data_IF_021717148246
#
_entry.id   IF_021717148246
#
_cell.length_a   1.000
_cell.length_b   1.000
_cell.length_c   1.000
_cell.angle_alpha   90.00
_cell.angle_beta   90.00
_cell.angle_gamma   90.00
#
_symmetry.space_group_name_H-M   'P 1'
#
loop_
_entity.id
_entity.type
_entity.pdbx_description
1 polymer ?
#
# COMPACT_ATOMS: atom_id res chain seq x y z
N UNK A 1 -7.43 64.52 -10.08
CA UNK A 1 -5.91 64.90 -9.96
C UNK A 1 -5.09 64.44 -10.83
N UNK A 2 -5.02 65.10 -11.79
CA UNK A 2 -3.34 64.70 -12.91
C UNK A 2 -2.76 63.52 -12.80
N UNK A 3 -2.50 62.17 -13.66
CA UNK A 3 -1.76 62.71 -14.73
C UNK A 3 0.17 62.76 -14.14
N UNK A 4 0.43 61.46 -14.78
CA UNK A 4 0.56 61.18 -15.89
C UNK A 4 2.47 61.33 -16.72
N UNK A 5 3.38 60.71 -16.83
CA UNK A 5 4.54 60.48 -17.64
C UNK A 5 5.31 60.64 -17.02
N UNK A 6 7.02 60.58 -17.31
CA UNK A 6 7.59 59.96 -18.38
C UNK A 6 9.08 60.02 -17.94
N UNK A 7 9.72 58.89 -17.96
CA UNK A 7 11.37 59.04 -18.87
C UNK A 7 12.28 60.01 -18.80
N UNK A 8 13.46 59.92 -18.41
CA UNK A 8 15.12 59.96 -18.43
C UNK A 8 16.13 59.44 -17.91
N UNK A 9 17.08 58.45 -19.45
CA UNK A 9 18.38 58.58 -19.29
C UNK A 9 18.76 59.62 -18.97
N UNK A 10 20.29 59.97 -18.76
CA UNK A 10 21.30 59.85 -19.09
C UNK A 10 22.90 60.17 -18.06
N UNK A 11 23.84 59.31 -18.15
CA UNK A 11 24.93 59.71 -18.22
C UNK A 11 26.62 58.66 -17.41
N UNK A 12 27.26 59.02 -18.47
CA UNK A 12 28.47 58.53 -18.67
C UNK A 12 29.65 59.25 -18.73
N UNK A 13 31.09 59.56 -17.96
CA UNK A 13 31.60 58.71 -18.24
C UNK A 13 33.16 58.15 -17.55
N UNK A 14 33.82 56.94 -17.12
CA UNK A 14 34.91 57.02 -17.33
C UNK A 14 36.65 57.37 -16.02
N UNK A 15 36.99 57.10 -15.20
CA UNK A 15 38.40 56.35 -15.42
C UNK A 15 38.86 55.77 -14.66
N UNK A 16 39.71 54.24 -15.22
CA UNK A 16 40.88 53.86 -15.01
C UNK A 16 41.51 53.62 -13.19
N UNK A 17 41.76 52.01 -12.87
CA UNK A 17 42.54 52.12 -12.24
C UNK A 17 42.87 50.27 -11.88
N UNK A 18 44.08 50.25 -11.97
CA UNK A 18 44.44 48.38 -12.09
C UNK A 18 44.93 48.12 -11.01
N UNK A 19 45.04 46.62 -10.81
CA UNK A 19 45.90 45.78 -10.36
C UNK A 19 45.01 44.79 -8.81
N UNK A 20 44.92 43.09 -9.19
CA UNK A 20 45.46 42.21 -9.38
C UNK A 20 45.40 41.74 -7.50
N UNK A 21 44.65 40.70 -7.69
CA UNK A 21 45.61 39.12 -7.36
C UNK A 21 46.26 38.14 -6.29
N UNK A 22 45.15 37.60 -5.73
CA UNK A 22 45.74 35.92 -4.93
C UNK A 22 44.39 35.22 -4.77
N UNK A 23 44.09 34.36 -6.07
CA UNK A 23 43.91 32.73 -5.45
C UNK A 23 44.84 31.58 -4.79
N UNK A 24 43.73 31.58 -3.56
CA UNK A 24 45.01 30.52 -3.05
C UNK A 24 44.49 28.54 -3.47
N UNK A 25 45.37 28.09 -3.99
CA UNK A 25 45.29 26.45 -4.39
C UNK A 25 45.12 25.77 -2.95
N UNK A 26 44.27 24.55 -2.69
CA UNK A 26 44.39 23.49 -1.52
C UNK A 26 45.87 22.84 -1.84
N UNK A 27 46.01 22.63 -0.60
CA UNK A 27 47.45 21.56 -1.17
C UNK A 27 47.09 20.06 -0.60
N UNK A 28 47.51 18.91 -1.21
CA UNK A 28 46.91 17.50 -0.32
C UNK A 28 47.68 17.19 0.80
N UNK A 29 47.52 16.56 1.28
CA UNK A 29 47.76 15.96 3.01
C UNK A 29 47.71 13.96 2.61
N UNK A 30 48.83 13.45 3.19
CA UNK A 30 49.52 12.25 3.10
C UNK A 30 48.94 11.36 3.95
N UNK A 31 48.32 9.89 3.61
CA UNK A 31 47.64 8.87 4.75
C UNK A 31 48.98 8.01 3.76
N UNK A 32 49.51 7.36 5.18
CA UNK A 32 50.43 6.17 4.99
C UNK A 32 49.91 5.07 5.38
N UNK A 33 50.74 4.11 3.90
CA UNK A 33 51.00 2.59 4.08
C UNK A 33 51.68 2.30 5.60
N UNK A 34 50.92 1.41 6.08
CA UNK A 34 51.87 0.21 7.21
C UNK A 34 51.95 -0.86 6.46
N UNK A 35 53.00 -1.51 5.91
CA UNK A 35 52.88 -2.91 5.74
C UNK A 35 54.52 -3.33 6.73
N UNK A 36 53.87 -4.83 6.87
CA UNK A 36 54.83 -5.35 7.94
C UNK A 36 54.57 -6.71 7.02
N UNK A 37 55.97 -6.90 6.84
CA UNK A 37 56.08 -8.50 6.23
C UNK A 37 57.03 -9.20 7.05
N UNK A 38 57.24 -10.41 7.11
CA UNK A 38 57.61 -11.21 8.26
C UNK A 38 57.16 -13.21 7.39
N UNK A 39 57.95 -13.32 6.37
CA UNK A 39 58.99 -14.29 6.40
C UNK A 39 59.27 -15.12 5.99
N UNK A 40 60.25 -15.42 4.82
CA UNK A 40 59.78 -16.90 3.86
C UNK A 40 60.84 -18.40 4.44
N UNK A 41 60.23 -18.74 3.07
CA UNK A 41 60.99 -20.20 2.90
C UNK A 41 61.41 -21.53 4.08
N UNK A 42 61.39 -22.63 3.20
CA UNK A 42 61.03 -23.30 1.74
C UNK A 42 60.39 -24.59 2.13
N UNK A 43 60.17 -25.26 0.65
CA UNK A 43 60.13 -26.66 0.50
C UNK A 43 60.91 -27.88 1.40
N UNK A 44 60.39 -28.83 1.37
CA UNK A 44 61.07 -30.46 1.13
C UNK A 44 59.78 -31.30 0.93
N UNK A 45 59.60 -32.03 -0.52
CA UNK A 45 58.99 -33.10 -0.25
C UNK A 45 59.29 -34.03 -0.08
N UNK A 46 57.70 -35.23 0.03
CA UNK A 46 57.52 -36.94 0.18
C UNK A 46 56.49 -37.56 0.09
N UNK A 47 56.38 -38.07 -0.72
CA UNK A 47 55.11 -39.23 -1.32
C UNK A 47 55.33 -40.46 -0.45
N UNK A 48 53.99 -40.67 -0.02
CA UNK A 48 53.74 -42.14 -0.05
C UNK A 48 52.14 -42.30 -0.16
N UNK A 49 51.78 -43.19 -0.94
CA UNK A 49 50.58 -43.68 -1.48
C UNK A 49 50.24 -44.44 0.33
N UNK A 50 49.01 -45.05 0.59
CA UNK A 50 48.56 -46.35 0.70
C UNK A 50 46.93 -46.29 0.83
N UNK A 51 46.45 -46.74 0.24
CA UNK A 51 44.59 -47.23 0.54
C UNK A 51 44.40 -47.60 1.73
N UNK A 52 42.93 -47.06 2.33
CA UNK A 52 42.27 -47.56 3.47
C UNK A 52 41.14 -47.23 3.44
N UNK A 53 39.88 -48.25 3.16
CA UNK A 53 38.54 -47.54 3.52
C UNK A 53 38.68 -47.36 5.68
N UNK A 54 37.85 -46.79 5.62
CA UNK A 54 36.85 -46.76 6.90
C UNK A 54 35.66 -45.79 6.99
N UNK A 55 34.52 -46.46 6.97
CA UNK A 55 33.14 -45.95 7.30
C UNK A 55 33.16 -45.66 8.76
N UNK A 56 33.41 -44.29 9.16
CA UNK A 56 32.53 -43.48 10.74
C UNK A 56 31.89 -42.91 10.15
N UNK A 57 29.98 -43.35 10.44
CA UNK A 57 29.08 -42.90 10.53
C UNK A 57 28.75 -42.41 12.36
N UNK A 58 29.15 -40.53 11.80
CA UNK A 58 28.26 -40.43 13.53
C UNK A 58 27.15 -40.19 12.96
N UNK A 59 26.34 -40.07 13.93
CA UNK A 59 24.60 -39.66 13.60
C UNK A 59 24.89 -38.05 13.87
N UNK A 60 24.36 -37.04 12.90
CA UNK A 60 24.14 -35.72 12.87
C UNK A 60 22.44 -35.83 13.72
N UNK A 61 22.50 -35.19 15.05
CA UNK A 61 21.27 -35.58 15.85
C UNK A 61 20.57 -33.71 14.91
N UNK A 62 20.24 -34.08 13.58
CA UNK A 62 19.07 -33.08 13.34
C UNK A 62 18.19 -32.33 14.31
N UNK A 63 19.04 -31.52 15.50
CA UNK A 63 18.24 -30.69 15.67
C UNK A 63 17.63 -29.50 14.77
N UNK A 64 16.01 -29.99 14.10
CA UNK A 64 15.22 -29.03 13.54
C UNK A 64 15.08 -27.47 14.43
N UNK A 65 15.61 -27.19 14.89
CA UNK A 65 15.61 -25.56 15.51
C UNK A 65 14.80 -25.07 14.06
N UNK A 66 13.78 -24.78 14.63
CA UNK A 66 12.57 -24.15 13.48
C UNK A 66 13.07 -22.74 13.62
N UNK A 67 13.94 -22.08 13.21
CA UNK A 67 14.11 -20.23 12.91
C UNK A 67 12.85 -20.11 12.69
N UNK A 68 12.44 -19.24 13.61
CA UNK A 68 11.37 -18.24 13.63
C UNK A 68 11.62 -17.25 12.20
N UNK A 69 10.88 -17.12 11.20
CA UNK A 69 10.73 -16.43 10.23
C UNK A 69 11.40 -14.89 10.80
N UNK A 70 12.16 -13.91 10.31
CA UNK A 70 12.61 -12.54 10.44
C UNK A 70 11.86 -12.42 10.32
N UNK A 71 10.93 -10.72 11.13
CA UNK A 71 10.20 -10.03 10.61
C UNK A 71 10.70 -9.13 9.26
N UNK A 72 9.57 -9.24 8.36
CA UNK A 72 10.06 -8.64 7.02
C UNK A 72 8.73 -7.32 6.72
N UNK A 73 9.46 -6.11 6.57
CA UNK A 73 8.94 -5.43 6.04
C UNK A 73 8.30 -5.54 5.07
N UNK A 74 7.02 -5.22 4.47
CA UNK A 74 6.09 -5.92 3.61
C UNK A 74 7.15 -5.66 1.67
N UNK A 75 8.08 -5.21 1.58
CA UNK A 75 8.93 -5.32 0.23
C UNK A 75 9.30 -6.69 0.33
N UNK A 76 8.96 -7.01 -0.64
CA UNK A 76 9.63 -8.32 -1.09
C UNK A 76 10.35 -8.33 -2.44
N UNK A 77 11.36 -7.88 -2.96
CA UNK A 77 12.67 -7.99 -3.79
C UNK A 77 12.82 -9.19 -4.02
N UNK A 78 13.54 -9.53 -5.08
CA UNK A 78 13.85 -10.95 -5.77
C UNK A 78 15.09 -10.30 -6.61
N UNK A 79 16.13 -11.19 -6.49
CA UNK A 79 17.75 -11.13 -7.44
C UNK A 79 17.30 -10.42 -9.05
N UNK A 80 16.41 -10.47 -9.35
CA UNK A 80 16.15 -10.07 -11.10
C UNK A 80 15.38 -8.38 -10.85
N UNK A 81 15.57 -7.94 -8.99
CA UNK A 81 15.06 -6.86 -9.43
C UNK A 81 13.49 -6.55 -9.41
N UNK A 82 12.79 -7.48 -9.30
CA UNK A 82 11.60 -7.37 -9.76
C UNK A 82 10.91 -7.29 -8.37
N UNK A 83 9.77 -6.92 -7.73
CA UNK A 83 8.73 -7.01 -6.63
C UNK A 83 7.70 -8.19 -6.57
N UNK A 84 7.82 -9.03 -5.38
CA UNK A 84 7.44 -10.55 -5.38
C UNK A 84 6.29 -10.12 -4.10
N UNK A 85 5.57 -9.81 -4.13
CA UNK A 85 4.66 -9.65 -3.36
C UNK A 85 4.10 -11.43 -2.42
N UNK A 86 4.56 -11.62 -1.20
CA UNK A 86 4.12 -12.77 -0.55
C UNK A 86 2.97 -12.55 -0.20
N UNK A 87 1.83 -14.01 -0.67
CA UNK A 87 0.90 -14.23 -0.10
C UNK A 87 0.26 -14.35 1.51
N UNK A 88 -1.17 -13.60 1.90
CA UNK A 88 -1.64 -13.64 3.01
C UNK A 88 -2.31 -15.15 3.53
N UNK A 89 -1.41 -15.52 4.57
CA UNK A 89 -1.58 -16.96 5.71
C UNK A 89 -2.99 -16.95 6.54
N UNK A 90 -3.45 -15.84 6.65
CA UNK A 90 -4.78 -16.43 7.74
C UNK A 90 -5.86 -16.60 6.52
N UNK A 91 -6.28 -17.56 6.56
CA UNK A 91 -7.14 -18.00 5.16
C UNK A 91 -8.58 -18.72 6.18
N UNK A 92 -8.82 -18.21 7.22
CA UNK A 92 -10.50 -19.03 7.70
C UNK A 92 -11.30 -18.05 6.85
N UNK A 93 -12.58 -18.55 7.25
CA UNK A 93 -13.67 -17.54 6.66
C UNK A 93 -15.22 -17.44 7.71
N UNK A 94 -15.40 -16.47 7.84
CA UNK A 94 -17.13 -15.89 8.29
C UNK A 94 -17.81 -17.15 7.79
N UNK A 95 -19.09 -17.68 8.43
CA UNK A 95 -20.01 -18.99 7.67
C UNK A 95 -21.10 -18.69 8.14
N UNK A 96 -21.77 -19.75 8.05
CA UNK A 96 -23.03 -19.84 8.49
C UNK A 96 -22.92 -19.76 9.83
N UNK A 97 -24.24 -19.99 10.80
CA UNK A 97 -24.32 -20.04 12.39
C UNK A 97 -23.39 -21.36 13.32
N UNK A 98 -23.10 -22.26 12.57
CA UNK A 98 -22.47 -23.33 13.19
C UNK A 98 -21.35 -23.79 12.43
N UNK A 99 -20.88 -22.59 12.20
CA UNK A 99 -19.45 -23.11 11.59
C UNK A 99 -18.22 -22.23 12.84
N UNK A 100 -17.04 -22.59 12.74
CA UNK A 100 -15.84 -22.18 13.86
C UNK A 100 -16.07 -20.58 13.88
N UNK A 101 -16.43 -19.62 12.86
CA UNK A 101 -17.14 -18.24 12.93
C UNK A 101 -18.20 -17.87 12.26
N UNK A 102 -19.33 -18.06 12.99
CA UNK A 102 -20.51 -17.89 12.52
C UNK A 102 -20.64 -16.21 12.61
N UNK A 103 -21.85 -15.68 11.82
CA UNK A 103 -22.16 -14.44 11.44
C UNK A 103 -22.62 -14.08 12.68
N UNK A 104 -22.51 -13.51 13.90
CA UNK A 104 -22.79 -13.06 14.73
C UNK A 104 -22.05 -11.04 15.18
N UNK A 105 -23.33 -10.37 15.24
CA UNK A 105 -23.31 -9.30 16.25
C UNK A 105 -21.87 -9.05 17.14
N UNK A 106 -21.26 -7.93 16.51
CA UNK A 106 -20.07 -7.79 17.85
C UNK A 106 -19.61 -9.07 18.28
N UNK A 107 -18.81 -9.98 17.36
CA UNK A 107 -17.70 -10.95 17.18
C UNK A 107 -16.96 -10.40 16.59
N UNK A 108 -16.81 -9.95 15.89
CA UNK A 108 -15.65 -9.90 14.95
C UNK A 108 -15.30 -8.12 14.53
N UNK A 109 -13.87 -7.98 14.63
CA UNK A 109 -13.36 -6.36 14.37
C UNK A 109 -12.50 -6.35 13.29
N UNK A 110 -12.50 -5.47 12.44
CA UNK A 110 -11.53 -5.40 11.26
C UNK A 110 -10.33 -3.97 11.47
N UNK A 111 -9.27 -4.56 11.50
CA UNK A 111 -8.32 -3.13 11.71
C UNK A 111 -7.76 -2.92 10.21
N UNK A 112 -7.40 -1.90 10.03
CA UNK A 112 -7.47 -1.19 8.70
C UNK A 112 -6.73 0.22 8.66
N UNK A 113 -5.43 0.57 7.66
CA UNK A 113 -5.26 1.32 7.69
C UNK A 113 -6.22 2.49 6.21
N UNK A 114 -6.67 3.82 5.94
CA UNK A 114 -7.51 4.09 4.89
C UNK A 114 -6.10 4.32 4.09
N UNK A 115 -4.82 4.09 3.92
CA UNK A 115 -3.88 4.26 3.19
C UNK A 115 -3.72 3.14 2.30
N UNK A 116 -4.07 1.81 2.81
CA UNK A 116 -3.86 0.53 2.18
C UNK A 116 -4.99 0.24 1.46
N UNK A 117 -4.32 0.22 0.02
CA UNK A 117 -5.77 0.17 -0.98
C UNK A 117 -7.03 -1.30 -0.78
N UNK A 118 -5.78 -2.64 -0.17
CA UNK A 118 -6.46 -3.61 0.06
C UNK A 118 -7.10 -3.80 1.82
N UNK A 119 -6.95 -2.65 2.51
CA UNK A 119 -7.83 -2.42 3.66
C UNK A 119 -9.08 -1.44 3.18
N UNK A 120 -8.89 -0.76 2.47
CA UNK A 120 -9.85 0.05 1.86
C UNK A 120 -11.04 -0.75 1.36
N UNK A 121 -10.63 -1.41 0.60
CA UNK A 121 -11.70 -2.78 -0.20
C UNK A 121 -12.90 -3.09 1.02
N UNK A 122 -11.97 -3.54 2.00
CA UNK A 122 -12.90 -3.81 3.28
C UNK A 122 -13.58 -3.42 3.89
N UNK A 123 -13.00 -1.82 3.95
CA UNK A 123 -13.71 -0.95 4.57
C UNK A 123 -15.17 -0.12 3.70
N UNK A 124 -15.02 -0.32 2.35
CA UNK A 124 -16.02 0.46 1.52
C UNK A 124 -17.25 -0.57 1.37
N UNK A 125 -16.77 -2.21 1.33
CA UNK A 125 -18.04 -3.05 1.51
C UNK A 125 -18.41 -3.21 2.61
N UNK A 126 -17.72 -3.45 4.02
CA UNK A 126 -18.62 -2.98 5.37
C UNK A 126 -19.56 -1.89 5.11
N UNK A 127 -19.22 -0.41 4.64
CA UNK A 127 -20.20 0.06 5.02
C UNK A 127 -20.91 0.14 3.65
N UNK A 128 -20.99 -0.40 2.24
CA UNK A 128 -21.60 -0.55 1.27
C UNK A 128 -22.60 -1.83 1.93
N UNK A 129 -22.37 -3.06 2.91
CA UNK A 129 -23.60 -3.80 3.27
C UNK A 129 -24.02 -2.94 4.57
N UNK A 130 -23.61 -1.87 5.14
CA UNK A 130 -24.06 -1.60 5.86
C UNK A 130 -23.74 -1.96 7.71
N UNK A 131 -22.68 -2.55 7.60
CA UNK A 131 -21.99 -3.56 8.77
C UNK A 131 -21.77 -3.18 9.63
N UNK A 132 -21.45 -1.40 10.01
CA UNK A 132 -20.64 -0.84 10.80
C UNK A 132 -21.00 -1.26 11.82
N UNK A 133 -22.60 -1.72 12.28
CA UNK A 133 -23.02 -1.65 13.86
C UNK A 133 -22.72 -3.39 14.09
N UNK A 134 -22.22 -4.13 13.17
CA UNK A 134 -21.98 -5.36 13.64
C UNK A 134 -20.90 -5.87 13.79
N UNK A 135 -19.69 -5.07 13.03
CA UNK A 135 -18.06 -4.88 12.84
C UNK A 135 -17.67 -3.88 13.30
N UNK A 136 -16.91 -3.99 14.36
CA UNK A 136 -16.06 -2.83 15.22
C UNK A 136 -14.61 -2.12 13.96
N UNK A 137 -13.92 -1.26 13.93
CA UNK A 137 -13.01 -1.00 13.04
C UNK A 137 -12.33 -0.38 13.99
N UNK A 138 -10.86 -0.87 14.02
CA UNK A 138 -9.99 0.12 14.15
C UNK A 138 -8.44 0.72 12.96
N UNK A 139 -8.57 1.65 13.25
CA UNK A 139 -7.99 2.85 12.05
C UNK A 139 -6.26 3.26 12.64
N UNK A 140 -5.05 2.40 11.62
CA UNK A 140 -3.53 2.68 12.43
C UNK A 140 -3.11 3.95 11.99
N UNK A 141 -2.46 4.61 12.55
CA UNK A 141 -1.50 5.84 12.00
C UNK A 141 -1.13 5.37 10.82
N UNK A 142 -1.06 6.42 9.83
CA UNK A 142 -0.53 6.70 8.28
C UNK A 142 0.94 6.03 8.23
N UNK A 143 1.83 6.43 9.03
CA UNK A 143 3.25 6.76 9.25
C UNK A 143 3.65 5.44 10.09
N UNK A 144 4.68 4.86 9.41
CA UNK A 144 5.50 3.23 10.23
C UNK A 144 6.06 4.03 11.05
N UNK A 145 6.27 2.98 12.09
CA UNK A 145 7.29 3.32 13.29
C UNK A 145 7.71 1.72 13.85
N UNK A 146 9.34 1.38 14.17
CA UNK A 146 9.68 0.40 14.84
C UNK A 146 8.66 -0.48 15.54
N UNK A 147 8.13 -1.49 15.00
CA UNK A 147 7.28 -2.56 15.81
C UNK A 147 7.88 -2.99 17.60
N UNK A 148 9.22 -3.42 17.16
CA UNK A 148 9.87 -3.85 18.41
C UNK A 148 11.07 -3.84 17.97
N UNK A 149 11.52 -2.59 18.83
CA UNK A 149 13.54 -1.85 18.47
C UNK A 149 14.45 -2.66 19.14
N UNK A 150 13.54 -3.00 20.42
CA UNK A 150 14.46 -4.34 20.95
C UNK A 150 15.03 -5.13 20.46
N UNK A 151 14.26 -5.96 19.32
CA UNK A 151 14.53 -7.08 19.04
C UNK A 151 15.01 -6.98 17.57
N UNK A 152 14.31 -6.08 16.30
CA UNK A 152 14.84 -5.62 15.07
C UNK A 152 14.11 -4.54 14.64
N UNK A 153 14.70 -3.90 13.70
CA UNK A 153 14.07 -3.38 12.44
C UNK A 153 13.27 -3.08 11.90
N UNK A 154 12.18 -3.79 11.95
CA UNK A 154 10.91 -3.73 11.21
C UNK A 154 9.87 -3.25 12.00
N UNK A 155 9.92 -1.74 10.90
CA UNK A 155 8.79 -1.13 10.52
C UNK A 155 7.42 -1.05 10.33
N UNK A 156 6.03 -0.87 10.96
CA UNK A 156 4.79 -1.21 10.25
C UNK A 156 4.04 -0.43 10.96
N UNK A 157 2.94 -0.89 11.18
CA UNK A 157 1.50 -0.26 11.43
C UNK A 157 1.48 -0.13 13.17
N UNK A 158 1.15 1.18 13.36
CA UNK A 158 0.76 1.59 14.87
C UNK A 158 -0.27 2.21 14.96
N UNK A 159 -0.61 1.71 16.68
CA UNK A 159 -2.35 2.50 17.16
C UNK A 159 -1.43 3.12 17.88
N UNK A 160 -2.39 4.51 17.57
CA UNK A 160 -1.92 5.85 17.94
C UNK A 160 -3.37 6.65 18.44
N UNK A 161 -3.27 7.24 19.79
CA UNK A 161 -4.71 8.01 20.03
C UNK A 161 -4.97 9.35 19.47
N UNK A 162 -5.28 9.81 18.98
CA UNK A 162 -5.97 11.42 17.88
C UNK A 162 -5.30 12.74 18.96
N UNK A 163 -5.18 12.16 20.44
CA UNK A 163 -4.50 12.84 21.07
C UNK A 163 -2.79 13.27 21.36
N UNK A 164 -2.02 11.90 20.85
CA UNK A 164 -0.90 11.78 20.25
C UNK A 164 -0.04 12.89 19.62
N UNK A 165 1.06 12.94 19.69
CA UNK A 165 1.91 13.52 19.12
C UNK A 165 2.01 13.01 17.99
N UNK A 166 2.07 13.54 16.67
CA UNK A 166 2.53 13.20 15.01
C UNK A 166 4.04 12.90 15.56
N UNK A 167 4.09 11.58 14.44
CA UNK A 167 5.26 10.66 14.90
C UNK A 167 6.06 11.23 13.26
N UNK A 168 7.14 11.24 13.33
CA UNK A 168 7.95 11.64 12.98
C UNK A 168 8.15 10.04 11.37
N UNK A 169 8.91 9.85 10.45
CA UNK A 169 8.90 8.52 9.59
C UNK A 169 10.75 8.41 10.46
N UNK A 170 10.52 6.73 9.82
CA UNK A 170 11.68 5.92 10.71
C UNK A 170 13.02 6.89 10.24
N UNK A 171 13.15 7.33 9.19
CA UNK A 171 14.48 8.47 9.43
C UNK A 171 14.66 9.42 9.86
N UNK A 172 13.45 10.00 10.43
CA UNK A 172 13.55 11.28 11.51
C UNK A 172 13.01 12.35 11.03
N UNK A 173 12.25 12.58 9.82
CA UNK A 173 12.11 13.43 8.94
C UNK A 173 10.43 13.63 8.82
N UNK A 174 9.78 14.12 8.50
CA UNK A 174 8.79 14.76 8.37
C UNK A 174 7.25 14.17 9.25
N UNK A 175 6.88 14.56 10.16
CA UNK A 175 5.60 14.77 11.29
C UNK A 175 4.71 15.34 11.33
N UNK A 176 3.23 14.94 11.00
CA UNK A 176 2.37 15.15 10.50
C UNK A 176 1.26 14.51 11.16
N UNK A 177 0.26 15.36 11.60
CA UNK A 177 -1.04 14.71 12.21
C UNK A 177 -2.29 14.35 11.66
N UNK A 178 -2.53 13.00 11.61
CA UNK A 178 -3.73 12.27 10.74
C UNK A 178 -4.82 13.02 11.10
N UNK A 179 -5.95 12.90 10.56
CA UNK A 179 -7.31 13.78 11.01
C UNK A 179 -7.93 12.43 11.68
N UNK A 180 -8.16 11.12 11.42
CA UNK A 180 -8.55 9.95 11.42
C UNK A 180 -7.90 8.89 12.22
N UNK A 181 -8.15 8.80 13.55
CA UNK A 181 -7.33 7.53 13.80
C UNK A 181 -8.71 7.06 14.70
N UNK A 182 -7.96 5.87 15.35
CA UNK A 182 -9.13 4.98 15.67
C UNK A 182 -8.44 4.00 16.36
N UNK A 183 -8.15 3.77 17.99
CA UNK A 183 -7.17 2.90 18.80
C UNK A 183 -7.59 1.86 18.24
N UNK A 184 -6.77 0.58 19.09
CA UNK A 184 -7.37 -0.80 19.37
C UNK A 184 -8.03 -0.68 20.26
N UNK A 185 -9.26 -0.81 20.66
CA UNK A 185 -10.04 -0.84 21.85
C UNK A 185 -10.33 -2.33 22.16
N UNK A 186 -10.25 -3.54 21.57
CA UNK A 186 -10.32 -4.78 21.59
C UNK A 186 -9.06 -5.20 22.43
N UNK A 187 -7.73 -5.35 21.80
CA UNK A 187 -6.70 -5.98 22.60
C UNK A 187 -5.51 -4.88 22.94
N UNK A 188 -5.70 -3.67 22.79
CA UNK A 188 -5.22 -2.73 23.51
C UNK A 188 -3.55 -2.85 23.08
N UNK A 189 -3.78 -3.29 21.61
CA UNK A 189 -2.57 -3.66 21.26
C UNK A 189 -1.79 -2.35 20.32
N UNK A 190 -0.26 -2.36 20.78
CA UNK A 190 0.35 -1.56 20.04
C UNK A 190 0.68 -0.96 18.91
N UNK A 191 0.63 -2.21 18.13
CA UNK A 191 0.54 -2.13 16.82
C UNK A 191 0.09 -2.93 16.30
N UNK A 192 -0.07 -3.28 14.81
CA UNK A 192 -0.53 -4.46 14.18
C UNK A 192 0.12 -5.91 14.40
N UNK A 193 1.57 -5.44 14.24
CA UNK A 193 2.68 -6.94 14.67
C UNK A 193 2.20 -7.46 16.08
N UNK A 194 1.70 -6.49 17.01
CA UNK A 194 1.28 -7.33 18.31
C UNK A 194 0.07 -7.93 17.84
N UNK A 195 -0.78 -7.45 17.53
CA UNK A 195 -2.24 -8.89 17.14
C UNK A 195 -1.49 -9.64 16.57
N UNK A 196 -0.64 -9.89 15.49
CA UNK A 196 -0.74 -11.16 14.86
C UNK A 196 0.67 -11.91 16.04
N UNK A 197 1.47 -11.39 16.79
CA UNK A 197 1.93 -11.92 18.14
C UNK A 197 1.05 -12.26 19.08
N UNK A 198 -0.03 -11.95 19.14
CA UNK A 198 -1.34 -12.74 20.08
C UNK A 198 -1.88 -13.75 19.63
N UNK A 199 -2.21 -13.74 17.96
CA UNK A 199 -3.08 -14.70 17.48
C UNK A 199 -1.75 -15.68 17.16
N UNK A 200 -0.77 -15.80 17.77
CA UNK A 200 0.95 -17.22 17.33
C UNK A 200 0.85 -17.11 15.53
N UNK A 201 1.36 -16.27 15.34
CA UNK A 201 1.50 -16.16 13.88
C UNK A 201 2.69 -16.11 13.74
N UNK A 202 3.52 -16.91 12.87
CA UNK A 202 4.88 -17.24 12.91
C UNK A 202 5.57 -16.87 11.49
N UNK A 203 4.21 -16.15 10.57
CA UNK A 203 4.67 -15.83 8.78
C UNK A 203 5.96 -14.52 9.11
N UNK A 204 5.72 -13.80 10.07
CA UNK A 204 6.75 -12.26 10.16
C UNK A 204 6.30 -11.29 9.26
N UNK A 205 5.28 -11.52 8.92
CA UNK A 205 4.57 -10.20 7.72
C UNK A 205 3.23 -9.68 8.39
N UNK A 206 3.15 -8.73 8.69
CA UNK A 206 2.10 -8.17 9.72
C UNK A 206 1.30 -7.23 8.48
N UNK A 207 0.48 -7.00 8.03
CA UNK A 207 -0.12 -7.29 7.03
C UNK A 207 -1.54 -6.04 7.11
N UNK A 208 -2.26 -5.17 6.45
CA UNK A 208 -3.50 -4.72 7.28
C UNK A 208 -4.34 -5.04 5.47
N UNK A 209 -5.36 -5.39 5.59
CA UNK A 209 -6.31 -5.88 6.35
C UNK A 209 -6.35 -6.60 7.54
N UNK A 210 -6.64 -6.92 8.81
CA UNK A 210 -7.05 -8.06 9.70
C UNK A 210 -8.45 -8.15 10.06
N UNK A 211 -9.03 -8.94 9.62
CA UNK A 211 -10.42 -9.57 10.67
C UNK A 211 -10.13 -10.69 11.88
N UNK A 212 -10.33 -9.98 12.51
CA UNK A 212 -10.29 -10.21 14.13
C UNK A 212 -11.50 -11.04 14.49
N UNK A 213 -11.24 -11.96 15.56
CA UNK A 213 -12.23 -12.43 16.19
C UNK A 213 -12.06 -12.01 17.73
N UNK A 214 -12.93 -11.84 18.11
CA UNK A 214 -12.92 -11.30 19.70
C UNK A 214 -12.87 -12.26 20.49
N UNK A 215 -14.00 -13.04 19.85
CA UNK A 215 -14.41 -14.00 20.75
C UNK A 215 -13.45 -15.59 21.00
N UNK A 216 -12.47 -15.39 19.79
CA UNK A 216 -10.92 -16.42 20.41
C UNK A 216 -9.80 -15.62 20.13
N UNK A 217 -9.67 -14.67 20.09
CA UNK A 217 -8.83 -13.38 20.45
C UNK A 217 -7.63 -14.05 19.12
N UNK A 218 -8.31 -14.06 18.27
CA UNK A 218 -7.06 -14.58 16.66
C UNK A 218 -7.53 -13.95 15.40
N UNK A 219 -7.12 -13.87 14.51
CA UNK A 219 -7.28 -13.71 13.03
C UNK A 219 -7.87 -14.74 12.22
N UNK A 220 -9.25 -14.17 12.11
CA UNK A 220 -9.83 -15.13 10.70
C UNK A 220 -9.30 -15.14 9.80
N UNK A 221 -9.12 -13.66 9.25
CA UNK A 221 -8.64 -14.05 8.06
C UNK A 221 -7.62 -12.46 7.99
N UNK A 222 -6.46 -12.40 6.70
CA UNK A 222 -5.75 -11.17 6.42
C UNK A 222 -5.72 -11.02 4.94
N UNK A 223 -6.58 -11.75 4.17
CA UNK A 223 -6.65 -11.88 2.75
C UNK A 223 -7.64 -10.89 2.54
N UNK A 224 -7.46 -9.43 1.91
CA UNK A 224 -9.07 -8.56 1.47
C UNK A 224 -9.84 -9.29 0.66
N UNK A 225 -9.08 -9.60 -0.49
CA UNK A 225 -10.09 -10.39 -1.41
C UNK A 225 -11.49 -11.35 -1.08
N UNK A 226 -10.98 -12.08 0.31
CA UNK A 226 -11.73 -13.18 0.73
C UNK A 226 -12.70 -12.59 1.64
N UNK A 227 -12.19 -11.65 2.70
CA UNK A 227 -12.38 -10.58 3.67
C UNK A 227 -14.39 -10.14 2.59
N UNK A 228 -13.50 -9.63 1.80
CA UNK A 228 -14.78 -9.06 0.77
C UNK A 228 -15.84 -9.41 0.27
N UNK A 229 -15.67 -10.92 0.25
CA UNK A 229 -16.69 -12.28 -0.22
C UNK A 229 -17.45 -12.31 1.08
N UNK A 230 -16.86 -12.33 2.07
CA UNK A 230 -17.63 -13.06 3.20
C UNK A 230 -18.34 -11.52 3.72
N UNK A 231 -18.12 -10.48 3.77
CA UNK A 231 -19.14 -9.15 4.06
C UNK A 231 -19.88 -9.18 3.12
N UNK A 232 -19.98 -9.35 1.62
CA UNK A 232 -21.01 -9.37 0.20
C UNK A 232 -21.98 -10.42 1.25
N UNK A 233 -21.86 -11.55 2.00
CA UNK A 233 -22.60 -12.57 1.60
C UNK A 233 -23.15 -13.33 3.17
N UNK A 234 -22.37 -13.29 3.79
CA UNK A 234 -22.43 -13.94 5.15
C UNK A 234 -23.43 -13.47 6.24
N UNK A 235 -23.55 -12.36 6.12
CA UNK A 235 -24.31 -11.26 7.28
C UNK A 235 -26.06 -11.15 6.72
N UNK A 236 -26.13 -11.84 5.26
CA UNK A 236 -27.72 -11.40 4.82
C UNK A 236 -28.57 -11.67 5.60
N UNK A 237 -28.13 -13.09 5.98
CA UNK A 237 -29.75 -14.11 6.65
C UNK A 237 -29.73 -14.09 8.14
N UNK A 238 -29.01 -13.14 8.68
CA UNK A 238 -29.04 -13.17 9.73
C UNK A 238 -29.60 -11.37 11.04
N UNK A 239 -30.14 -10.76 9.86
CA UNK A 239 -30.77 -9.22 9.96
C UNK A 239 -29.62 -7.80 10.06
N UNK A 240 -28.16 -8.30 10.06
CA UNK A 240 -26.97 -7.44 10.41
C UNK A 240 -26.35 -6.62 9.68
N UNK A 241 -27.23 -6.92 8.37
CA UNK A 241 -26.74 -6.44 6.71
C UNK A 241 -27.92 -5.68 6.77
N UNK A 242 -27.60 -4.16 6.69
CA UNK A 242 -28.48 -3.41 5.99
C UNK A 242 -29.11 -3.26 4.64
N UNK A 243 -27.82 -4.44 4.35
CA UNK A 243 -28.27 -3.75 2.47
C UNK A 243 -27.63 -5.59 1.88
N UNK A 244 -28.76 -6.55 2.73
CA UNK A 244 -28.77 -7.63 1.66
C UNK A 244 -28.61 -7.89 0.06
N UNK A 245 -29.50 -7.32 0.22
CA UNK A 245 -30.30 -7.84 -1.68
C UNK A 245 -28.88 -7.12 -2.68
N UNK A 246 -27.62 -5.85 -2.16
CA UNK A 246 -26.66 -5.57 -2.85
C UNK A 246 -25.92 -6.70 -2.70
N UNK A 247 -25.66 -7.32 -4.32
CA UNK A 247 -24.57 -8.31 -4.19
C UNK A 247 -23.31 -8.21 -5.22
N UNK A 248 -22.50 -7.90 -4.89
CA UNK A 248 -21.30 -7.32 -5.35
C UNK A 248 -20.54 -8.47 -6.12
N UNK A 249 -20.51 -10.07 -5.81
CA UNK A 249 -20.59 -11.00 -6.88
C UNK A 249 -21.75 -12.23 -7.42
N UNK A 250 -22.44 -11.35 -7.75
CA UNK A 250 -23.76 -12.34 -8.51
C UNK A 250 -23.77 -13.33 -9.06
N UNK A 251 -24.41 -14.47 -9.31
CA UNK A 251 -24.18 -15.76 -10.40
C UNK A 251 -23.37 -15.27 -11.05
N UNK A 252 -24.33 -14.49 -12.21
CA UNK A 252 -25.03 -14.62 -13.44
C UNK A 252 -23.35 -13.90 -14.18
N UNK A 253 -22.58 -12.83 -13.28
CA UNK A 253 -21.45 -12.43 -13.72
C UNK A 253 -20.33 -12.97 -12.99
N UNK A 254 -19.91 -13.93 -12.09
CA UNK A 254 -18.84 -14.02 -12.00
C UNK A 254 -17.82 -15.08 -12.88
N UNK A 255 -17.61 -15.18 -13.72
CA UNK A 255 -16.98 -15.64 -14.71
C UNK A 255 -16.30 -14.33 -15.00
N UNK A 256 -17.32 -13.14 -15.53
CA UNK A 256 -16.53 -11.86 -16.16
C UNK A 256 -15.86 -11.12 -14.73
N UNK A 257 -16.15 -11.51 -13.78
CA UNK A 257 -15.56 -10.82 -12.33
C UNK A 257 -14.11 -11.18 -12.22
N UNK A 258 -13.93 -12.22 -12.45
CA UNK A 258 -12.65 -13.38 -12.25
C UNK A 258 -12.41 -12.99 -13.24
N UNK A 259 -12.27 -13.11 -14.62
CA UNK A 259 -11.51 -12.96 -15.51
C UNK A 259 -11.00 -11.10 -15.56
N UNK A 260 -11.92 -10.41 -15.00
CA UNK A 260 -11.55 -8.97 -14.65
C UNK A 260 -10.42 -8.71 -13.92
N UNK A 261 -10.77 -9.49 -12.78
CA UNK A 261 -9.43 -9.70 -11.64
C UNK A 261 -8.08 -10.18 -11.43
N UNK A 262 -8.28 -10.96 -12.59
CA UNK A 262 -7.03 -12.05 -12.82
C UNK A 262 -5.77 -11.29 -13.75
N UNK A 263 -5.91 -10.44 -14.49
CA UNK A 263 -5.23 -9.35 -15.01
C UNK A 263 -5.56 -7.75 -14.55
N UNK A 264 -6.40 -7.64 -13.75
CA UNK A 264 -6.40 -6.54 -12.80
C UNK A 264 -5.38 -6.24 -11.41
N UNK A 265 -5.60 -7.37 -10.71
CA UNK A 265 -4.79 -7.53 -9.81
C UNK A 265 -3.24 -7.47 -10.37
N UNK A 266 -2.46 -8.35 -11.05
CA UNK A 266 -1.00 -8.28 -11.53
C UNK A 266 -0.44 -6.96 -12.11
N UNK A 267 -1.32 -7.00 -13.16
CA UNK A 267 -1.00 -5.51 -13.69
C UNK A 267 -1.37 -4.16 -13.60
N UNK A 268 -2.22 -3.93 -12.82
CA UNK A 268 -2.90 -2.52 -12.05
C UNK A 268 -2.19 -2.52 -10.42
N UNK A 269 -2.95 -3.27 -9.90
CA UNK A 269 -3.09 -3.27 -8.18
C UNK A 269 -2.08 -3.25 -7.56
N UNK A 270 -1.45 -4.64 -8.18
CA UNK A 270 -0.01 -4.95 -8.32
C UNK A 270 1.17 -4.40 -8.50
N UNK A 271 0.80 -3.67 -10.20
CA UNK A 271 1.34 -3.07 -11.29
C UNK A 271 2.33 -1.92 -10.85
N UNK A 272 1.46 -1.12 -10.09
CA UNK A 272 2.03 0.37 -9.31
C UNK A 272 3.20 -0.02 -8.35
N UNK A 273 2.98 -0.56 -7.57
CA UNK A 273 3.97 -1.94 -6.66
C UNK A 273 5.10 -2.50 -7.34
N UNK A 274 5.18 -2.68 -8.48
CA UNK A 274 6.02 -3.34 -8.95
C UNK A 274 6.66 -2.35 -9.99
N UNK A 275 5.75 -1.40 -10.75
CA UNK A 275 6.80 -0.19 -10.70
C UNK A 275 7.74 0.78 -9.74
N UNK A 276 7.18 0.99 -8.56
CA UNK A 276 7.57 1.88 -7.33
C UNK A 276 8.72 1.33 -6.66
N UNK A 277 9.07 -0.38 -6.65
CA UNK A 277 9.97 -1.03 -6.04
C UNK A 277 11.03 -2.11 -6.61
N UNK A 278 10.88 -1.68 -7.86
CA UNK A 278 11.97 -2.78 -8.91
C UNK A 278 13.03 -1.48 -8.53
N UNK A 279 13.94 -2.73 -8.29
CA UNK A 279 15.38 -1.96 -8.09
C UNK A 279 16.68 -1.85 -9.37
N UNK A 280 15.50 -2.48 -9.90
CA UNK A 280 16.38 -2.53 -11.31
C UNK A 280 15.88 -1.71 -12.87
N UNK A 281 16.35 -0.87 -13.77
CA UNK A 281 15.37 -0.69 -15.26
C UNK A 281 14.59 -1.20 -15.71
N UNK A 282 14.83 -2.54 -15.88
CA UNK A 282 14.22 -3.26 -17.27
C UNK A 282 13.10 -3.73 -16.15
N UNK A 283 12.98 -4.42 -14.93
CA UNK A 283 11.86 -4.85 -14.32
C UNK A 283 10.81 -3.64 -14.05
N UNK A 284 11.14 -2.16 -13.95
CA UNK A 284 10.75 -1.04 -13.72
C UNK A 284 9.57 -1.06 -15.31
N UNK A 285 10.84 -0.75 -16.38
CA UNK A 285 9.70 -0.91 -17.72
C UNK A 285 8.84 -2.29 -18.37
N UNK A 286 9.57 -3.26 -17.94
CA UNK A 286 8.25 -4.22 -18.05
C UNK A 286 6.96 -3.61 -17.64
N UNK A 287 7.32 -3.53 -15.82
CA UNK A 287 6.04 -3.34 -15.29
C UNK A 287 5.46 -1.89 -15.49
N UNK A 288 6.08 -1.45 -15.59
CA UNK A 288 5.52 0.36 -16.44
C UNK A 288 4.61 -0.11 -17.96
N UNK A 289 4.82 -1.02 -19.22
CA UNK A 289 4.33 -1.37 -19.73
C UNK A 289 3.10 -1.86 -20.03
N UNK A 290 2.90 -2.80 -18.87
CA UNK A 290 2.10 -3.64 -18.38
C UNK A 290 0.79 -2.91 -17.69
N UNK A 291 1.39 -1.96 -16.72
CA UNK A 291 0.30 -1.16 -16.13
C UNK A 291 -0.42 -0.05 -17.34
N UNK A 292 0.46 0.49 -17.96
CA UNK A 292 -0.46 1.13 -19.17
C UNK A 292 -1.06 0.85 -20.32
N UNK A 293 -0.28 -0.48 -20.75
CA UNK A 293 -1.67 -1.52 -21.48
C UNK A 293 -2.49 -1.81 -20.92
N UNK A 294 -2.99 -1.87 -19.36
CA UNK A 294 -3.67 -2.41 -18.66
C UNK A 294 -4.61 -1.40 -18.41
N UNK A 295 -4.11 0.16 -18.49
CA UNK A 295 -5.14 1.02 -18.01
C UNK A 295 -5.83 1.68 -19.10
N UNK A 296 -5.17 1.80 -20.53
CA UNK A 296 -5.53 1.66 -22.01
C UNK A 296 -6.84 0.89 -21.94
N UNK A 297 -6.39 -0.65 -21.64
CA UNK A 297 -7.44 -1.90 -21.37
C UNK A 297 -8.76 -0.97 -20.91
N UNK A 298 -8.32 -0.56 -19.38
CA UNK A 298 -9.87 0.05 -18.86
C UNK A 298 -10.41 1.28 -19.66
N UNK A 299 -9.68 2.09 -19.57
CA UNK A 299 -10.55 3.13 -21.11
C UNK A 299 -11.40 2.41 -21.62
N UNK A 300 -10.66 1.88 -22.33
CA UNK A 300 -11.55 1.39 -23.71
C UNK A 300 -12.59 0.69 -22.92
N UNK A 301 -12.70 -0.51 -22.46
CA UNK A 301 -13.76 -1.30 -21.54
C UNK A 301 -15.31 0.02 -21.21
N UNK A 302 -14.78 0.66 -20.78
CA UNK A 302 -15.23 1.87 -19.69
C UNK A 302 -16.14 2.83 -20.71
N UNK A 303 -15.48 3.12 -21.49
CA UNK A 303 -15.90 3.48 -23.10
C UNK A 303 -17.12 2.93 -23.68
N UNK A 304 -17.39 1.95 -23.61
CA UNK A 304 -18.47 0.80 -23.93
C UNK A 304 -19.91 0.81 -22.91
N UNK A 305 -19.75 0.42 -21.67
CA UNK A 305 -19.83 -0.13 -20.67
C UNK A 305 -19.82 0.78 -19.18
N UNK A 306 -20.89 0.47 -18.26
CA UNK A 306 -20.69 1.64 -17.29
C UNK A 306 -19.98 1.19 -16.42
N UNK A 307 -19.41 -0.07 -15.75
CA UNK A 307 -18.38 -0.68 -15.07
C UNK A 307 -17.79 -1.62 -15.36
N UNK A 308 -16.42 -2.12 -14.93
CA UNK A 308 -15.39 -2.86 -15.39
C UNK A 308 -15.63 -4.08 -15.73
N UNK A 309 -17.05 -4.73 -14.77
CA UNK A 309 -16.96 -6.37 -15.50
C UNK A 309 -19.11 -6.47 -15.65
N UNK A 310 -19.51 -5.46 -16.23
CA UNK A 310 -20.43 -5.37 -16.85
C UNK A 310 -21.77 -4.43 -16.79
N UNK A 311 -22.71 -4.13 -16.59
CA UNK A 311 -23.25 -2.91 -16.65
C UNK A 311 -23.97 -2.80 -14.69
N UNK A 312 -23.63 -3.49 -14.01
CA UNK A 312 -23.82 -3.13 -12.61
C UNK A 312 -22.68 -3.34 -11.73
N UNK A 313 -22.70 -2.78 -10.60
CA UNK A 313 -21.48 -2.80 -10.01
C UNK A 313 -20.96 -3.90 -9.21
N UNK A 314 -19.87 -4.16 -9.13
CA UNK A 314 -19.09 -5.70 -8.29
C UNK A 314 -18.14 -5.30 -7.84
N UNK A 315 -17.49 -6.32 -6.89
CA UNK A 315 -16.18 -6.11 -6.00
C UNK A 315 -15.11 -5.81 -7.16
N UNK A 316 -15.21 -6.37 -8.73
CA UNK A 316 -13.75 -5.97 -9.29
C UNK A 316 -13.76 -4.47 -9.33
N UNK A 317 -15.25 -3.64 -9.47
CA UNK A 317 -14.96 -2.41 -9.41
C UNK A 317 -13.79 -1.47 -8.54
N UNK A 318 -14.87 -1.92 -6.61
CA UNK A 318 -14.19 -1.84 -6.03
C UNK A 318 -12.74 -2.20 -5.41
N UNK A 319 -12.56 -3.20 -5.94
CA UNK A 319 -10.48 -3.72 -6.44
C UNK A 319 -10.36 -2.82 -7.33
N UNK A 320 -10.06 -2.56 -8.61
CA UNK A 320 -10.03 -1.43 -8.98
C UNK A 320 -9.66 0.02 -8.91
N UNK A 321 -11.12 0.85 -8.49
CA UNK A 321 -11.23 2.25 -7.62
C UNK A 321 -10.27 2.29 -6.53
N UNK A 322 -9.95 1.75 -5.55
CA UNK A 322 -8.78 1.41 -4.58
C UNK A 322 -7.60 1.92 -5.15
N UNK A 323 -7.34 1.33 -6.63
CA UNK A 323 -6.01 1.67 -7.09
C UNK A 323 -6.26 3.17 -7.66
N UNK A 324 -7.30 3.05 -8.70
CA UNK A 324 -7.06 4.55 -9.52
C UNK A 324 -7.31 5.60 -8.83
N UNK A 325 -8.13 5.62 -7.31
CA UNK A 325 -8.28 6.86 -6.65
C UNK A 325 -6.90 7.42 -6.00
N UNK A 326 -6.08 6.72 -5.94
CA UNK A 326 -4.86 7.07 -5.46
C UNK A 326 -3.48 7.41 -6.52
N UNK A 327 -4.06 6.86 -7.83
CA UNK A 327 -2.94 6.63 -8.58
C UNK A 327 -2.89 8.23 -8.62
N UNK A 328 -3.49 9.58 -8.73
CA UNK A 328 -2.32 10.79 -9.09
C UNK A 328 -1.64 11.33 -8.12
N UNK A 329 -2.36 11.25 -6.98
CA UNK A 329 -1.94 11.72 -5.83
C UNK A 329 -0.55 11.08 -5.03
N UNK A 330 -0.58 9.99 -5.97
CA UNK A 330 0.83 9.14 -4.85
C UNK A 330 1.70 8.42 -6.78
N UNK A 331 1.19 7.37 -6.93
CA UNK A 331 1.63 6.72 -8.26
C UNK A 331 2.47 7.10 -9.24
N UNK A 332 1.88 8.44 -9.43
CA UNK A 332 2.63 8.98 -10.91
C UNK A 332 3.68 9.48 -10.18
N UNK A 333 4.12 10.26 -9.11
CA UNK A 333 5.47 10.94 -8.37
C UNK A 333 6.10 9.71 -7.66
N UNK A 334 5.43 8.59 -6.54
CA UNK A 334 6.32 7.87 -5.46
C UNK A 334 6.30 7.24 -6.51
N UNK A 335 5.37 6.32 -7.16
CA UNK A 335 6.12 4.76 -7.92
C UNK A 335 7.03 4.85 -9.32
N UNK A 336 6.58 6.68 -9.58
CA UNK A 336 6.98 6.53 -11.27
C UNK A 336 5.92 6.16 -12.48
N UNK A 337 4.95 6.08 -12.10
CA UNK A 337 4.13 5.47 -12.74
C UNK A 337 3.24 7.13 -13.60
N UNK A 338 4.38 7.20 -14.28
CA UNK A 338 4.40 8.80 -15.11
C UNK A 338 3.90 8.60 -16.56
N UNK A 339 3.51 8.25 -17.19
CA UNK A 339 2.85 8.06 -18.51
C UNK A 339 1.63 9.17 -18.87
N UNK A 340 0.95 8.23 -17.74
CA UNK A 340 -0.57 9.38 -17.98
C UNK A 340 -1.14 9.58 -16.63
N UNK A 341 -1.87 10.76 -16.24
CA UNK A 341 -2.52 10.61 -15.03
C UNK A 341 -3.78 10.32 -15.05
N UNK A 342 -4.86 9.57 -13.98
CA UNK A 342 -6.30 9.37 -14.14
C UNK A 342 -6.85 10.02 -14.72
N UNK A 343 -6.75 11.72 -14.45
CA UNK A 343 -7.93 12.59 -14.86
C UNK A 343 -7.33 12.99 -16.34
N UNK A 344 -6.39 12.14 -17.09
CA UNK A 344 -6.39 12.48 -18.61
C UNK A 344 -6.96 11.24 -19.23
N UNK A 345 -7.60 10.34 -18.69
CA UNK A 345 -8.57 9.08 -18.90
C UNK A 345 -9.61 9.58 -18.69
N UNK A 346 -10.61 10.07 -19.92
CA UNK A 346 -12.07 10.49 -19.57
C UNK A 346 -13.05 9.41 -19.13
N UNK A 347 -12.66 8.29 -19.92
CA UNK A 347 -13.93 6.91 -18.78
C UNK A 347 -13.69 6.88 -17.69
N UNK A 348 -12.25 6.40 -17.39
CA UNK A 348 -11.57 5.99 -16.43
C UNK A 348 -12.08 7.43 -15.27
N UNK A 349 -12.05 8.69 -15.51
CA UNK A 349 -12.23 9.46 -14.46
C UNK A 349 -13.85 9.62 -14.25
N UNK A 350 -14.36 9.63 -15.33
CA UNK A 350 -16.24 10.05 -14.88
C UNK A 350 -16.30 8.44 -14.11
N UNK A 351 -15.74 7.12 -14.39
CA UNK A 351 -15.69 6.00 -13.66
C UNK A 351 -15.53 6.30 -11.84
N UNK A 352 -14.75 7.19 -11.80
CA UNK A 352 -13.87 7.15 -10.43
C UNK A 352 -14.94 8.60 -10.19
N UNK A 353 -15.25 9.34 -10.21
CA UNK A 353 -16.11 10.17 -9.92
C UNK A 353 -17.36 9.93 -9.35
N UNK A 354 -18.11 8.64 -10.18
CA UNK A 354 -19.06 7.80 -9.94
C UNK A 354 -19.50 7.23 -8.73
N UNK A 355 -18.07 6.44 -8.76
CA UNK A 355 -17.46 5.78 -7.62
C UNK A 355 -17.59 6.39 -6.19
N UNK A 356 -16.95 7.46 -6.54
CA UNK A 356 -16.56 8.15 -5.40
C UNK A 356 -17.50 8.88 -4.56
N UNK A 357 -18.92 8.98 -5.71
CA UNK A 357 -20.09 9.72 -5.25
C UNK A 357 -21.04 8.80 -4.78
N UNK A 358 -20.68 7.52 -4.44
CA UNK A 358 -21.72 6.19 -3.66
C UNK A 358 -21.17 6.64 -2.05
N UNK A 359 -21.91 7.74 -1.53
CA UNK A 359 -21.48 7.84 -0.14
C UNK A 359 -20.67 6.58 0.85
N UNK A 360 -20.90 5.57 0.72
CA UNK A 360 -20.35 4.24 1.17
C UNK A 360 -18.86 3.81 0.60
N UNK A 361 -18.34 4.45 -0.11
CA UNK A 361 -17.50 4.35 -0.96
C UNK A 361 -16.80 5.50 -0.76
N UNK A 362 -16.92 7.03 -1.06
CA UNK A 362 -16.19 7.84 -1.19
C UNK A 362 -15.72 8.04 0.36
N UNK A 363 -16.72 7.78 1.54
CA UNK A 363 -16.58 7.87 3.28
C UNK A 363 -15.32 7.04 3.48
N UNK A 364 -14.90 5.74 2.59
CA UNK A 364 -13.58 5.09 2.83
C UNK A 364 -12.46 5.28 2.55
N UNK A 365 -12.62 6.69 1.58
CA UNK A 365 -11.24 7.59 1.17
C UNK A 365 -10.72 8.42 2.14
N UNK A 366 -9.93 8.64 3.02
CA UNK A 366 -9.00 9.67 3.53
C UNK A 366 -7.98 9.77 2.27
N UNK A 367 -7.70 10.89 1.55
CA UNK A 367 -6.90 11.44 0.77
C UNK A 367 -5.59 11.54 1.52
N UNK A 368 -5.75 12.33 2.68
CA UNK A 368 -4.84 12.53 3.65
C UNK A 368 -3.54 12.10 4.33
N UNK A 369 -4.55 10.46 5.21
CA UNK A 369 -4.04 9.69 5.27
C UNK A 369 -3.48 8.74 4.43
N UNK A 370 -3.91 8.38 3.02
CA UNK A 370 -3.39 7.84 1.86
C UNK A 370 -1.79 8.95 1.73
N UNK A 371 -2.05 10.03 1.33
CA UNK A 371 -0.07 10.56 0.92
C UNK A 371 0.48 10.01 2.37
N UNK A 372 0.26 10.26 3.19
CA UNK A 372 0.88 10.36 4.25
C UNK A 372 1.55 9.72 4.74
N UNK A 373 0.84 8.55 4.50
CA UNK A 373 1.21 6.64 4.90
C UNK A 373 2.81 6.49 4.07
N UNK A 374 2.54 6.82 2.54
CA UNK A 374 3.28 6.50 1.07
C UNK A 374 4.24 7.38 1.20
N UNK A 375 4.25 8.63 1.31
CA UNK A 375 5.70 9.64 1.31
C UNK A 375 6.35 9.58 2.90
N UNK A 376 5.56 9.01 3.78
CA UNK A 376 6.50 9.17 5.22
C UNK A 376 6.59 7.47 5.53
N UNK A 377 6.35 6.30 5.19
CA UNK A 377 6.83 5.03 5.73
C UNK A 377 7.69 4.28 5.13
N UNK A 378 8.03 4.94 3.72
CA UNK A 378 9.15 4.09 2.82
C UNK A 378 10.34 5.36 2.65
N UNK A 379 11.87 5.55 3.99
CA UNK A 379 12.29 6.40 3.61
C UNK A 379 13.57 6.14 3.13
N UNK A 380 13.53 5.17 2.05
CA UNK A 380 14.47 4.33 1.20
C UNK A 380 13.93 4.99 -0.36
N UNK A 381 12.59 5.40 -0.40
CA UNK A 381 11.95 6.34 -1.71
C UNK A 381 11.60 7.89 -1.63
N UNK A 382 11.74 8.18 -0.26
CA UNK A 382 11.66 9.58 -0.04
C UNK A 382 12.34 9.93 1.19
N UNK A 383 13.31 10.15 1.26
CA UNK A 383 14.21 9.91 2.96
C UNK A 383 13.57 11.49 3.73
N UNK A 384 13.25 12.30 3.26
CA UNK A 384 12.77 13.49 4.06
C UNK A 384 11.29 14.05 4.28
N UNK A 385 10.36 12.71 3.85
CA UNK A 385 8.99 12.52 4.07
C UNK A 385 8.38 13.70 3.94
N UNK A 386 8.68 14.22 2.63
CA UNK A 386 8.24 15.14 2.56
C UNK A 386 6.80 15.28 1.46
N UNK A 387 5.52 15.86 1.51
CA UNK A 387 4.41 15.32 1.04
C UNK A 387 4.25 16.21 -0.20
N UNK A 388 4.42 15.58 -1.49
CA UNK A 388 4.04 16.68 -2.31
C UNK A 388 2.38 17.17 -2.19
N UNK A 389 2.32 18.67 -2.25
CA UNK A 389 0.45 19.25 -2.49
C UNK A 389 -0.25 18.69 -3.53
N UNK A 390 -0.44 17.95 -4.18
CA UNK A 390 -1.10 16.97 -5.39
C UNK A 390 -1.67 17.64 -6.29
N UNK A 391 -2.37 16.68 -6.85
CA UNK A 391 -3.42 17.31 -8.03
C UNK A 391 -4.89 17.67 -7.86
N UNK A 392 -5.22 18.07 -6.79
CA UNK A 392 -6.58 18.30 -6.27
C UNK A 392 -7.54 17.09 -6.70
N UNK A 393 -7.24 16.15 -6.56
CA UNK A 393 -7.95 14.99 -6.86
C UNK A 393 -9.58 14.80 -6.51
N UNK A 394 -9.14 14.95 -4.86
CA UNK A 394 -10.53 15.00 -4.21
C UNK A 394 -12.14 16.17 -5.39
N UNK A 395 -11.42 16.87 -5.15
CA UNK A 395 -11.98 18.25 -6.10
C UNK A 395 -12.61 17.84 -7.47
N UNK A 396 -11.63 16.85 -8.07
CA UNK A 396 -11.95 15.79 -9.53
C UNK A 396 -12.88 15.26 -9.25
N UNK A 397 -13.09 14.45 -8.25
CA UNK A 397 -13.62 13.05 -8.08
C UNK A 397 -15.16 14.14 -7.56
N UNK A 398 -15.21 14.92 -7.17
CA UNK A 398 -16.27 15.67 -6.64
C UNK A 398 -17.30 16.49 -8.24
N UNK A 399 -16.84 16.28 -9.27
CA UNK A 399 -17.21 16.90 -10.31
C UNK A 399 -18.27 15.83 -10.51
N UNK A 400 -19.03 16.29 -11.58
CA UNK A 400 -20.27 15.48 -12.28
C UNK A 400 -20.07 14.70 -13.14
N UNK A 401 -20.16 13.50 -13.52
CA UNK A 401 -20.01 12.47 -14.45
C UNK A 401 -20.71 12.35 -15.61
N UNK A 402 -20.14 11.92 -16.40
CA UNK A 402 -21.24 11.36 -17.82
C UNK A 402 -21.34 9.91 -17.87
N UNK A 403 -21.61 8.86 -16.75
CA UNK A 403 -21.87 7.99 -16.43
C UNK A 403 -22.67 7.26 -16.82
N UNK A 404 -24.18 7.93 -16.55
CA UNK A 404 -25.58 8.02 -16.45
C UNK A 404 -25.89 7.92 -18.13
N UNK A 405 -24.83 7.84 -19.19
CA UNK A 405 -24.78 7.75 -20.55
C UNK A 405 -25.23 6.13 -20.92
N UNK A 406 -24.99 5.51 -19.98
CA UNK A 406 -25.15 3.45 -19.91
C UNK A 406 -26.54 3.28 -19.36
N UNK A 407 -27.83 4.64 -19.06
CA UNK A 407 -28.45 4.18 -18.21
C UNK A 407 -29.90 3.98 -19.24
N UNK A 408 -30.52 2.40 -19.33
CA UNK A 408 -31.52 2.50 -18.98
C UNK A 408 -31.58 1.52 -17.34
N UNK A 409 -30.37 2.02 -16.70
CA UNK A 409 -30.54 1.15 -15.31
C UNK A 409 -30.31 2.03 -13.83
N UNK A 410 -31.18 1.88 -13.00
CA UNK A 410 -31.24 2.78 -12.07
C UNK A 410 -30.35 2.46 -10.87
N UNK A 411 -29.40 3.57 -10.27
CA UNK A 411 -29.28 3.35 -8.95
C UNK A 411 -30.01 3.27 -8.05
N UNK A 412 -29.63 2.60 -6.87
CA UNK A 412 -30.68 3.05 -5.31
C UNK A 412 -30.73 4.36 -5.15
N UNK A 413 -31.73 4.41 -5.16
CA UNK A 413 -32.96 6.04 -4.77
C UNK A 413 -32.26 6.75 -3.39
N UNK A 414 -30.88 7.81 -3.82
CA UNK A 414 -30.23 8.80 -2.73
C UNK A 414 -31.54 8.77 -1.58
N UNK A 415 -31.43 8.32 -1.11
CA UNK A 415 -32.47 8.94 0.09
C UNK A 415 -31.68 10.13 0.74
N UNK A 416 -31.97 11.52 0.14
CA UNK A 416 -32.08 12.19 0.75
C UNK A 416 -32.42 12.33 2.05
N UNK A 417 -31.37 12.70 2.87
CA UNK A 417 -31.93 13.41 4.80
C UNK A 417 -31.68 14.83 4.23
#
# INVERSE_FOLDING_TARGET
AASASALAAEDLPRTHGLRALLRMRPSATRLALLTLSLGGLPNAARSLVLRGGGFSARPKVLTRTMAASSAQTCLDETDDGSFKRTASVHRDAITQASSKYPAVAGRYHLYISHACPWANRCLAVLKLKGLEDAIGVSIVHPTWEKTKPEVDEHAGWVFKSPEDPPIPSTAGHGSFKPKVLVPDSVNNAPTVRALYDIANDTGGKYSVPVLWDKHTSTIVNNESSEIIRMFNSAFNENGLCKNPELDLYPKHLRSEIDAVNEWVYPTINNGVYRCGFATTQDAYETAFAELFGSLDRVEDILSRQRYIAGDQLTEADIRLFMTLVRFDEVYVVYFKTNGKAIREYPNIMDYCRELYQIPQIGESIDMEHIKMHYFTSHPILNTYAIIPVGSNTIENLQQPHNRGRFNGVELPAQQTA
#
